data_IF_133620311543
#
_entry.id   IF_133620311543
#
_cell.length_a   1.000
_cell.length_b   1.000
_cell.length_c   1.000
_cell.angle_alpha   90.00
_cell.angle_beta   90.00
_cell.angle_gamma   90.00
#
_symmetry.space_group_name_H-M   'P 1'
#
loop_
_entity.id
_entity.type
_entity.pdbx_description
1 polymer ?
#
# COMPACT_ATOMS: atom_id res chain seq x y z
N UNK A 1 -8.97 -0.42 2.31
CA UNK A 1 -8.18 1.26 2.05
C UNK A 1 -8.19 1.22 3.68
N UNK A 2 -7.18 1.55 4.28
CA UNK A 2 -7.27 2.40 5.58
C UNK A 2 -7.35 3.82 5.36
N UNK A 3 -8.15 4.53 6.81
CA UNK A 3 -7.99 5.93 6.79
C UNK A 3 -7.86 6.61 8.24
N UNK A 4 -6.80 7.29 8.07
CA UNK A 4 -6.10 8.12 9.29
C UNK A 4 -6.10 9.38 9.26
N UNK A 5 -7.16 9.44 10.79
CA UNK A 5 -7.77 11.04 11.04
C UNK A 5 -6.71 11.62 11.74
N UNK A 6 -6.52 12.88 11.38
CA UNK A 6 -5.85 14.20 12.20
C UNK A 6 -4.55 14.01 11.75
N UNK A 7 -4.08 13.38 10.97
CA UNK A 7 -2.65 12.85 10.22
C UNK A 7 -2.03 13.48 8.92
N UNK A 8 -1.13 13.96 8.93
CA UNK A 8 -0.64 15.22 7.92
C UNK A 8 -0.40 14.36 6.68
N UNK A 9 0.03 15.08 5.32
CA UNK A 9 0.33 14.10 4.28
C UNK A 9 1.75 13.05 4.58
N UNK A 10 2.47 13.77 5.13
CA UNK A 10 3.62 13.40 5.15
C UNK A 10 3.69 12.18 5.92
N UNK A 11 2.64 12.37 7.15
CA UNK A 11 3.31 11.41 8.12
C UNK A 11 2.58 9.79 7.68
N UNK A 12 1.04 10.60 6.97
CA UNK A 12 0.67 9.24 6.01
C UNK A 12 1.29 8.71 5.15
N UNK A 13 2.31 9.24 4.71
CA UNK A 13 3.36 8.47 3.26
C UNK A 13 4.46 7.85 4.10
N UNK A 14 4.71 8.05 5.46
CA UNK A 14 5.84 7.51 6.51
C UNK A 14 4.65 5.99 7.09
N UNK A 15 3.49 6.14 7.52
CA UNK A 15 3.31 5.24 8.06
C UNK A 15 2.92 4.20 6.83
N UNK A 16 2.51 4.62 5.32
CA UNK A 16 2.58 3.88 4.68
C UNK A 16 3.68 3.67 3.80
N UNK A 17 4.90 3.66 4.11
CA UNK A 17 6.26 3.27 3.97
C UNK A 17 6.54 2.17 5.52
N UNK A 18 5.79 2.41 5.98
CA UNK A 18 6.56 1.47 7.79
C UNK A 18 5.54 0.29 6.92
N UNK A 19 4.50 0.13 6.65
CA UNK A 19 3.72 -0.92 6.75
C UNK A 19 4.50 -1.48 5.09
N UNK A 20 4.55 -1.18 4.56
CA UNK A 20 5.36 -1.51 2.83
C UNK A 20 6.49 -2.23 3.33
N UNK A 21 7.55 -1.63 4.42
CA UNK A 21 8.80 -2.22 4.60
C UNK A 21 8.46 -3.62 5.40
N UNK A 22 6.92 -3.40 6.53
CA UNK A 22 7.00 -4.20 7.02
C UNK A 22 6.79 -5.78 6.40
N UNK A 23 5.45 -5.70 5.21
CA UNK A 23 5.18 -6.61 4.50
C UNK A 23 6.56 -7.06 3.47
N UNK A 24 7.09 -6.08 3.11
CA UNK A 24 8.62 -6.97 1.86
C UNK A 24 9.57 -7.76 3.18
N UNK A 25 9.44 -7.10 4.15
CA UNK A 25 10.65 -8.14 4.86
C UNK A 25 9.47 -9.28 5.85
N UNK A 26 8.79 -9.22 5.92
CA UNK A 26 7.45 -10.62 5.78
C UNK A 26 7.90 -12.01 5.71
N UNK A 27 8.24 -13.35 6.07
CA UNK A 27 7.99 -14.44 5.04
C UNK A 27 6.86 -14.89 5.25
N UNK A 28 5.69 -15.15 4.68
CA UNK A 28 4.61 -15.45 4.21
C UNK A 28 4.45 -17.37 3.96
N UNK A 29 4.81 -17.79 5.12
CA UNK A 29 4.35 -19.46 4.94
C UNK A 29 2.78 -19.97 4.79
N UNK A 30 3.16 -20.97 3.12
CA UNK A 30 1.59 -21.71 2.94
C UNK A 30 2.14 -22.96 3.10
N UNK A 31 1.07 -23.54 3.18
CA UNK A 31 1.04 -25.38 3.34
C UNK A 31 0.34 -25.87 1.79
N UNK A 32 0.75 -26.25 1.33
CA UNK A 32 0.54 -26.78 0.19
C UNK A 32 -0.35 -28.45 0.50
N UNK A 33 -1.17 -28.47 0.33
CA UNK A 33 -2.39 -29.34 0.51
C UNK A 33 -2.25 -30.26 -0.44
N UNK A 34 -1.82 -30.48 -1.48
CA UNK A 34 -1.91 -31.28 -2.54
C UNK A 34 -0.81 -32.24 -2.38
N UNK A 35 0.14 -32.09 -1.91
CA UNK A 35 1.28 -33.07 -1.76
C UNK A 35 1.11 -34.33 -0.80
N UNK A 36 1.68 -35.37 -1.06
CA UNK A 36 1.33 -36.32 0.27
C UNK A 36 2.17 -36.10 1.81
N UNK A 37 2.96 -35.13 1.64
CA UNK A 37 3.85 -34.74 2.27
C UNK A 37 3.41 -33.44 2.75
N UNK A 38 2.98 -33.10 4.00
CA UNK A 38 2.71 -31.22 4.33
C UNK A 38 3.85 -30.57 3.95
N UNK A 39 4.20 -30.03 2.66
CA UNK A 39 5.57 -29.08 2.57
C UNK A 39 4.81 -27.74 3.05
N UNK A 40 5.62 -26.65 3.55
CA UNK A 40 5.46 -25.46 3.93
C UNK A 40 6.69 -24.55 2.75
N UNK A 41 5.87 -24.00 2.50
CA UNK A 41 6.54 -22.84 1.08
C UNK A 41 6.19 -21.99 1.89
N UNK A 42 7.73 -20.97 2.05
CA UNK A 42 7.53 -19.50 1.93
C UNK A 42 7.65 -18.77 0.73
N UNK A 43 6.82 -17.39 0.67
CA UNK A 43 6.71 -16.59 -0.60
C UNK A 43 6.99 -15.35 0.54
N UNK A 44 7.46 -14.60 -0.68
CA UNK A 44 7.78 -12.88 -0.35
C UNK A 44 6.57 -12.17 -0.85
N UNK A 45 5.92 -11.86 -0.59
CA UNK A 45 4.76 -10.46 -1.07
C UNK A 45 5.23 -8.78 -1.11
N UNK A 46 5.14 -7.94 -1.66
CA UNK A 46 5.04 -6.81 -1.90
C UNK A 46 3.90 -6.13 -2.09
N UNK A 47 3.78 -4.70 -1.46
CA UNK A 47 2.30 -3.58 -1.51
C UNK A 47 2.65 -2.57 -2.30
N UNK A 48 1.90 -1.72 -3.15
CA UNK A 48 2.10 -0.61 -3.65
C UNK A 48 0.92 0.05 -2.86
N UNK A 49 1.24 1.39 -2.56
CA UNK A 49 0.38 2.10 -1.52
C UNK A 49 0.10 3.82 -2.36
N UNK A 50 -1.01 3.97 -2.57
CA UNK A 50 -1.11 5.40 -2.80
C UNK A 50 -1.78 6.56 -1.80
N UNK A 51 -1.40 7.43 -2.00
CA UNK A 51 -1.84 8.58 -0.29
C UNK A 51 -2.10 9.51 -0.84
N UNK A 52 -3.16 10.14 -0.71
CA UNK A 52 -4.20 11.64 -0.59
C UNK A 52 -4.40 12.32 0.57
N UNK A 53 -4.15 13.06 0.79
CA UNK A 53 -5.28 13.88 1.82
C UNK A 53 -5.88 15.04 1.93
N UNK A 54 -6.89 14.90 2.85
CA UNK A 54 -7.85 16.20 3.22
C UNK A 54 -7.53 17.25 3.89
N UNK A 55 -7.52 18.43 3.86
CA UNK A 55 -8.45 19.00 2.72
C UNK A 55 -6.89 19.31 1.98
N UNK A 56 -6.18 18.71 2.12
CA UNK A 56 -4.83 19.36 0.94
C UNK A 56 -4.71 19.12 -0.25
N UNK A 57 -5.46 18.17 -1.08
CA UNK A 57 -5.61 17.37 -1.98
C UNK A 57 -7.38 17.81 -2.70
N UNK A 58 -8.07 17.01 -1.54
CA UNK A 58 -9.30 17.72 -1.83
C UNK A 58 -9.99 17.83 -0.41
N UNK A 59 -11.18 18.47 -0.39
CA UNK A 59 -12.24 18.35 1.04
C UNK A 59 -13.35 17.34 0.23
N UNK A 60 -13.26 17.22 -1.44
CA UNK A 60 -14.43 16.20 -1.15
C UNK A 60 -14.09 14.54 -0.72
N UNK A 61 -14.92 13.93 -0.14
CA UNK A 61 -14.57 12.61 0.47
C UNK A 61 -14.27 11.27 -1.07
N UNK A 62 -15.15 11.42 -2.40
CA UNK A 62 -15.09 10.61 -3.22
C UNK A 62 -13.31 10.98 -4.06
N UNK A 63 -13.78 11.96 -4.40
CA UNK A 63 -12.32 12.63 -5.12
C UNK A 63 -10.72 12.35 -3.99
N UNK A 64 -11.21 12.23 -2.69
CA UNK A 64 -10.12 12.02 -2.09
C UNK A 64 -9.63 10.36 -2.36
N UNK A 65 -10.65 9.38 -2.30
CA UNK A 65 -10.30 7.95 -2.52
C UNK A 65 -10.08 7.56 -4.09
N UNK A 66 -10.39 8.76 -5.13
CA UNK A 66 -9.81 8.88 -6.45
C UNK A 66 -8.42 9.46 -6.57
N UNK A 67 -8.07 10.54 -5.81
CA UNK A 67 -6.28 10.54 -5.96
C UNK A 67 -5.60 9.63 -5.45
N UNK A 68 -6.48 8.59 -4.47
CA UNK A 68 -4.86 7.98 -3.72
C UNK A 68 -5.23 6.83 -4.18
N UNK A 69 -6.25 6.46 -5.46
CA UNK A 69 -6.19 5.23 -6.46
C UNK A 69 -5.36 5.54 -7.51
N UNK A 70 -5.55 7.09 -8.27
CA UNK A 70 -4.60 7.15 -9.35
C UNK A 70 -2.63 7.43 -8.37
N UNK A 71 -2.44 8.00 -7.25
CA UNK A 71 -1.43 7.78 -6.92
C UNK A 71 -0.68 6.69 -6.83
N UNK A 72 -1.57 5.30 -6.24
CA UNK A 72 -1.41 4.03 -6.17
C UNK A 72 -0.76 3.31 -7.72
N UNK A 73 -2.52 3.94 -8.88
CA UNK A 73 -1.79 3.20 -9.84
C UNK A 73 -0.92 3.78 -10.74
N UNK A 74 -0.87 5.24 -11.08
CA UNK A 74 0.23 6.41 -11.34
C UNK A 74 1.83 6.07 -11.09
N UNK A 75 1.52 6.44 -9.47
CA UNK A 75 2.58 6.48 -8.98
C UNK A 75 3.55 5.22 -8.53
N UNK A 76 3.09 4.09 -8.01
CA UNK A 76 3.46 2.84 -7.56
C UNK A 76 3.63 1.81 -8.34
N UNK A 77 2.30 1.53 -8.86
CA UNK A 77 2.00 0.32 -9.65
C UNK A 77 2.75 0.35 -11.31
N UNK A 78 2.81 1.15 -11.37
CA UNK A 78 3.33 1.44 -13.40
C UNK A 78 4.70 1.87 -13.22
N UNK A 79 5.20 2.39 -11.97
CA UNK A 79 6.64 3.03 -11.84
C UNK A 79 7.64 1.65 -11.40
N UNK A 80 6.87 0.35 -11.23
CA UNK A 80 7.89 -0.83 -10.78
C UNK A 80 7.49 -1.16 -9.42
N UNK A 81 5.92 -1.28 -9.08
CA UNK A 81 5.72 -1.06 -7.70
C UNK A 81 6.68 -1.43 -6.36
N UNK A 82 5.93 -1.92 -5.13
CA UNK A 82 6.59 -2.00 -4.11
C UNK A 82 7.31 -0.60 -3.72
N UNK A 83 5.93 0.19 -3.73
CA UNK A 83 6.70 1.57 -3.37
C UNK A 83 5.44 2.60 -2.66
N UNK A 84 5.59 3.31 -1.57
CA UNK A 84 4.47 4.47 -1.64
C UNK A 84 3.95 5.55 -2.85
N UNK A 85 3.16 6.18 -3.24
CA UNK A 85 3.50 7.34 -4.14
C UNK A 85 2.19 8.50 -3.55
N UNK A 86 2.40 9.23 -3.63
CA UNK A 86 1.31 10.22 -2.57
C UNK A 86 0.93 10.92 -4.64
N UNK A 87 -0.63 11.41 -3.87
CA UNK A 87 -1.42 12.17 -5.48
C UNK A 87 -0.42 13.77 -5.26
N UNK A 88 0.39 13.59 -6.72
CA UNK A 88 0.39 15.19 -7.34
C UNK A 88 -0.24 15.63 -8.43
N UNK A 89 -1.40 16.43 -8.34
CA UNK A 89 -2.61 17.32 -8.85
C UNK A 89 -2.29 18.30 -9.77
#
# INVERSE_FOLDING_TARGET
MGVSTDVKKEEAIQMGESIRQTIENFSFYMHDNLADERKTISTKITVSIGVASAPADTDNAISLIRYADRALYLGAKRVGRNRVAEYVG
#
